data_IF_946188078317
#
_entry.id   IF_946188078317
#
_cell.length_a   1.000
_cell.length_b   1.000
_cell.length_c   1.000
_cell.angle_alpha   90.00
_cell.angle_beta   90.00
_cell.angle_gamma   90.00
#
_symmetry.space_group_name_H-M   'P 1'
#
loop_
_entity.id
_entity.type
_entity.pdbx_description
1 polymer ?
#
# COMPACT_ATOMS: atom_id res chain seq x y z
N UNK A 1 -0.01 15.95 -9.74
CA UNK A 1 -1.08 15.36 -9.39
C UNK A 1 -0.90 14.46 -8.23
N UNK A 2 0.10 13.31 -7.83
CA UNK A 2 0.83 13.10 -6.66
C UNK A 2 0.60 13.69 -5.29
N UNK A 3 -0.21 14.70 -5.15
CA UNK A 3 0.07 15.78 -3.67
C UNK A 3 -1.13 15.94 -3.89
N UNK A 4 -2.63 15.67 -4.17
CA UNK A 4 -4.34 15.97 -3.86
C UNK A 4 -4.48 14.87 -2.54
N UNK A 5 -4.62 15.96 -1.69
CA UNK A 5 -5.44 16.09 -0.36
C UNK A 5 -7.00 15.31 -0.66
N UNK A 6 -7.34 15.00 -1.93
CA UNK A 6 -9.20 15.65 -1.69
C UNK A 6 -9.49 14.00 -2.23
N UNK A 7 -9.01 13.12 -2.45
CA UNK A 7 -9.83 12.10 -3.27
C UNK A 7 -9.84 10.52 -2.24
N UNK A 8 -10.93 10.34 -1.98
CA UNK A 8 -11.33 8.85 -0.67
C UNK A 8 -11.50 7.99 -1.72
N UNK A 9 -10.62 7.96 -3.18
CA UNK A 9 -10.48 6.70 -3.76
C UNK A 9 -10.48 5.66 -2.90
N UNK A 10 -10.09 5.48 -2.12
CA UNK A 10 -9.59 4.00 -1.33
C UNK A 10 -11.40 4.07 -0.38
N UNK A 11 -11.96 4.98 0.23
CA UNK A 11 -12.38 5.06 1.16
C UNK A 11 -14.10 3.62 1.11
N UNK A 12 -14.53 3.69 -0.32
CA UNK A 12 -15.36 2.43 -0.17
C UNK A 12 -14.78 1.45 -0.03
N UNK A 13 -13.56 0.81 -0.13
CA UNK A 13 -13.12 -0.37 0.05
C UNK A 13 -12.29 -0.63 1.38
N UNK A 14 -11.96 0.75 2.17
CA UNK A 14 -10.99 0.48 3.42
C UNK A 14 -12.72 0.21 4.11
N UNK A 15 -13.97 0.65 4.14
CA UNK A 15 -14.90 0.69 4.30
C UNK A 15 -15.67 -0.78 4.62
N UNK A 16 -15.37 -1.23 3.68
CA UNK A 16 -15.53 -2.82 3.60
C UNK A 16 -14.64 -3.75 4.51
N UNK A 17 -13.51 -3.74 3.81
CA UNK A 17 -12.53 -4.18 4.58
C UNK A 17 -12.35 -4.09 6.39
N UNK A 18 -12.85 -3.02 6.64
CA UNK A 18 -13.41 -2.26 8.07
C UNK A 18 -14.38 -3.59 8.32
N UNK A 19 -15.40 -3.55 7.97
CA UNK A 19 -16.62 -4.41 8.21
C UNK A 19 -16.34 -5.83 8.68
N UNK A 20 -15.59 -6.05 7.35
CA UNK A 20 -15.41 -8.01 7.03
C UNK A 20 -14.07 -8.40 7.64
N UNK A 21 -13.39 -7.92 7.60
CA UNK A 21 -11.46 -9.00 8.32
C UNK A 21 -11.39 -8.43 9.49
N UNK A 22 -11.03 -8.92 10.37
CA UNK A 22 -10.47 -8.75 11.75
C UNK A 22 -9.15 -8.33 11.24
N UNK A 23 -8.22 -8.84 10.68
CA UNK A 23 -7.10 -7.97 10.20
C UNK A 23 -6.94 -7.35 8.82
N UNK A 24 -6.17 -6.17 8.46
CA UNK A 24 -5.93 -5.87 7.38
C UNK A 24 -4.81 -5.41 7.09
N UNK A 25 -3.87 -5.95 6.10
CA UNK A 25 -2.34 -5.24 5.55
C UNK A 25 -2.73 -4.63 4.33
N UNK A 26 -2.40 -3.32 4.26
CA UNK A 26 -2.30 -2.74 3.05
C UNK A 26 -0.46 -2.16 2.57
N UNK A 27 -0.72 -2.93 1.38
CA UNK A 27 1.04 -3.05 0.82
C UNK A 27 0.60 -1.96 -0.36
N UNK A 28 1.68 -0.48 -0.82
CA UNK A 28 1.65 -0.20 -1.36
C UNK A 28 3.33 0.37 -2.25
N UNK A 29 3.05 -0.39 -3.42
CA UNK A 29 4.50 0.05 -4.37
C UNK A 29 4.55 1.69 -4.93
N UNK A 30 3.60 2.37 -4.23
CA UNK A 30 3.30 4.41 -5.04
C UNK A 30 3.73 4.58 -3.69
N UNK A 31 4.66 5.81 -4.19
CA UNK A 31 5.35 6.93 -3.26
C UNK A 31 4.96 7.64 -3.09
N UNK A 32 3.64 8.04 -3.91
CA UNK A 32 2.76 9.47 -3.39
C UNK A 32 1.64 9.34 -1.84
N UNK A 33 0.91 9.97 -1.81
CA UNK A 33 0.11 10.15 -0.75
C UNK A 33 -1.40 10.07 -0.68
N UNK A 34 -1.73 8.90 -1.84
CA UNK A 34 -3.08 9.18 -2.39
C UNK A 34 -3.74 7.89 -1.45
N UNK A 35 -3.24 6.96 -0.83
CA UNK A 35 -2.90 6.01 0.45
C UNK A 35 -3.28 7.39 1.72
N UNK A 36 -2.12 7.71 1.90
CA UNK A 36 -2.32 8.23 2.90
C UNK A 36 -2.98 9.42 3.50
N UNK A 37 -3.65 9.84 2.22
CA UNK A 37 -4.61 10.43 1.95
C UNK A 37 -6.22 10.21 1.95
N UNK A 38 -6.44 8.83 1.70
CA UNK A 38 -7.44 8.56 1.95
C UNK A 38 -7.91 8.08 3.35
N UNK A 39 -6.97 7.26 3.76
CA UNK A 39 -7.12 7.23 5.46
C UNK A 39 -7.14 8.43 6.39
N UNK A 40 -6.42 9.38 6.31
CA UNK A 40 -6.52 10.54 6.71
C UNK A 40 -7.89 11.06 6.60
N UNK A 41 -8.89 11.15 5.68
CA UNK A 41 -9.92 11.71 5.65
C UNK A 41 -11.34 10.52 5.74
N UNK A 42 -10.85 9.43 5.92
CA UNK A 42 -11.94 8.50 6.34
C UNK A 42 -12.26 8.51 7.91
N UNK A 43 -13.98 8.74 7.80
CA UNK A 43 -14.15 9.27 9.43
C UNK A 43 -15.01 7.96 9.81
N UNK A 44 -15.22 6.78 9.64
CA UNK A 44 -16.14 5.84 10.22
C UNK A 44 -15.91 5.59 11.61
N UNK A 45 -14.56 5.89 12.03
CA UNK A 45 -14.19 5.27 13.22
C UNK A 45 -14.59 5.60 14.72
N UNK A 46 -14.44 7.08 14.59
CA UNK A 46 -14.48 7.87 16.17
C UNK A 46 -15.67 8.89 15.63
N UNK A 47 -16.33 8.38 14.98
CA UNK A 47 -17.44 9.70 14.55
C UNK A 47 -16.54 11.44 13.32
N UNK A 48 -17.60 12.26 13.08
CA UNK A 48 -17.69 13.10 12.28
C UNK A 48 -16.23 13.73 13.20
N UNK A 49 -15.05 14.12 11.99
CA UNK A 49 -13.94 14.80 12.08
C UNK A 49 -12.76 14.28 12.38
N UNK A 50 -12.64 12.96 13.39
CA UNK A 50 -12.22 12.04 13.51
C UNK A 50 -11.22 11.34 12.53
N UNK A 51 -9.50 11.84 12.34
CA UNK A 51 -8.59 11.25 11.82
C UNK A 51 -7.74 10.43 11.91
N UNK A 52 -7.78 9.02 11.44
CA UNK A 52 -7.17 8.02 11.95
C UNK A 52 -6.30 7.80 10.85
N UNK A 53 -4.20 7.52 11.46
CA UNK A 53 -3.96 6.40 10.13
C UNK A 53 -3.55 5.18 10.48
N UNK A 54 -3.58 4.47 9.69
CA UNK A 54 -3.02 2.72 10.28
C UNK A 54 -1.80 2.63 10.78
N UNK A 55 -1.89 1.49 11.56
CA UNK A 55 -0.79 1.14 11.80
C UNK A 55 0.55 1.22 11.23
N UNK A 56 2.18 1.10 11.29
CA UNK A 56 3.19 0.47 10.63
C UNK A 56 3.72 -0.20 11.18
N UNK A 57 4.93 -0.90 10.24
CA UNK A 57 5.69 -2.17 10.96
C UNK A 57 6.85 -1.06 10.84
N UNK A 58 6.95 -0.09 11.03
CA UNK A 58 8.45 0.69 11.39
C UNK A 58 7.69 2.10 12.08
N UNK A 59 8.84 2.42 13.03
CA UNK A 59 8.53 3.73 13.81
C UNK A 59 9.10 5.19 12.91
N UNK A 60 8.14 5.78 13.29
CA UNK A 60 8.54 7.26 12.09
C UNK A 60 7.43 8.19 12.85
N UNK A 61 8.89 9.09 13.41
CA UNK A 61 8.30 10.85 13.67
C UNK A 61 6.80 11.12 13.27
N UNK A 62 6.17 11.71 14.04
CA UNK A 62 5.15 12.53 13.66
C UNK A 62 3.98 11.84 12.95
N UNK A 63 4.28 10.61 13.19
CA UNK A 63 3.16 9.61 12.47
C UNK A 63 2.04 9.44 13.83
N UNK A 64 1.15 9.98 13.11
CA UNK A 64 -0.02 9.90 14.22
C UNK A 64 -1.11 8.78 14.05
N UNK A 65 -0.38 7.67 14.36
CA UNK A 65 -1.18 5.99 14.11
C UNK A 65 -2.02 5.75 15.07
N UNK A 66 -2.91 4.81 15.47
CA UNK A 66 -3.46 4.39 16.20
C UNK A 66 -4.64 3.78 15.87
N UNK A 67 -4.77 2.86 14.66
CA UNK A 67 -5.60 1.73 14.21
C UNK A 67 -5.12 0.94 14.30
N UNK A 68 -5.07 -0.14 15.53
CA UNK A 68 -4.28 -1.85 15.40
C UNK A 68 -4.80 -2.88 14.35
N UNK A 69 -5.91 -2.52 13.87
CA UNK A 69 -6.63 -3.59 13.13
C UNK A 69 -5.84 -3.16 11.50
N UNK A 70 -5.66 -2.10 11.04
CA UNK A 70 -5.29 -1.52 9.50
C UNK A 70 -3.72 -1.41 9.48
N UNK A 71 -2.82 -2.11 9.14
CA UNK A 71 -1.34 -2.04 8.80
C UNK A 71 -1.39 -1.66 7.69
N UNK A 72 -0.10 -0.05 7.51
CA UNK A 72 -0.20 0.08 6.41
C UNK A 72 1.91 -0.17 6.12
N UNK A 73 2.01 -0.38 4.68
CA UNK A 73 3.63 -1.31 4.45
C UNK A 73 3.48 -0.33 2.80
N UNK A 74 4.80 0.77 3.42
CA UNK A 74 5.11 1.32 2.13
C UNK A 74 6.27 1.28 1.45
N UNK A 75 5.95 0.27 0.86
CA UNK A 75 7.41 -0.85 0.61
C UNK A 75 8.78 0.15 -0.35
N UNK A 76 8.06 0.84 -1.34
CA UNK A 76 9.35 2.03 -2.04
C UNK A 76 9.46 3.37 -0.80
N UNK A 77 8.61 3.91 -0.07
CA UNK A 77 8.99 5.03 0.90
C UNK A 77 8.02 5.53 0.11
N UNK A 78 8.14 6.94 0.18
CA UNK A 78 7.33 7.45 -0.13
C UNK A 78 7.73 9.44 -0.14
N UNK A 79 7.30 10.03 -0.92
CA UNK A 79 7.35 11.55 -0.85
C UNK A 79 7.14 12.11 0.40
N UNK A 80 6.57 11.75 1.36
CA UNK A 80 5.77 12.72 2.46
C UNK A 80 7.14 11.97 4.03
N UNK A 81 7.58 10.89 3.33
CA UNK A 81 8.74 10.35 4.03
C UNK A 81 10.66 10.45 4.12
N UNK A 82 10.86 11.39 5.40
CA UNK A 82 11.95 11.89 5.30
C UNK A 82 12.72 11.39 6.28
N UNK A 83 14.07 11.39 6.15
CA UNK A 83 15.60 11.42 6.93
C UNK A 83 15.22 13.15 7.30
N UNK A 84 15.30 13.35 8.43
CA UNK A 84 15.30 14.77 9.03
C UNK A 84 15.78 14.25 10.48
N UNK A 85 17.13 15.20 10.13
CA UNK A 85 18.13 15.20 11.68
C UNK A 85 18.26 13.66 11.81
N UNK A 86 18.57 13.07 10.63
CA UNK A 86 19.19 11.27 11.04
C UNK A 86 17.85 10.58 11.53
N UNK A 87 16.57 10.77 11.89
CA UNK A 87 15.17 10.48 11.97
C UNK A 87 14.30 10.14 10.92
N UNK A 88 13.71 9.32 10.48
CA UNK A 88 12.74 9.21 9.94
C UNK A 88 11.34 9.55 10.32
N UNK A 89 11.19 10.56 9.84
CA UNK A 89 9.99 11.47 10.01
C UNK A 89 8.66 11.89 8.83
N UNK A 90 7.75 11.59 9.64
CA UNK A 90 6.32 12.09 9.11
C UNK A 90 6.07 13.53 8.10
N UNK A 91 6.40 13.90 6.89
CA UNK A 91 6.02 15.23 6.67
C UNK A 91 4.65 15.11 5.68
N UNK A 92 3.78 16.04 7.03
CA UNK A 92 2.01 16.12 6.26
C UNK A 92 2.06 16.80 5.23
N UNK A 93 1.03 15.89 4.16
CA UNK A 93 0.30 16.57 2.92
C UNK A 93 -0.11 17.67 3.06
N UNK A 94 -0.60 18.03 4.24
CA UNK A 94 -1.57 19.34 4.50
C UNK A 94 -1.49 20.87 4.01
N UNK A 95 -2.64 21.21 4.26
CA UNK A 95 -3.07 22.52 3.20
C UNK A 95 -2.09 23.48 3.80
N UNK A 96 -1.48 23.75 5.16
CA UNK A 96 -0.36 24.29 5.18
C UNK A 96 1.16 24.46 4.24
N UNK A 97 0.95 23.40 3.58
CA UNK A 97 2.23 23.31 2.60
C UNK A 97 3.54 22.55 3.23
N UNK A 98 3.06 22.24 4.50
CA UNK A 98 4.90 21.57 4.77
C UNK A 98 5.53 21.08 3.97
N UNK A 99 4.62 19.42 3.26
CA UNK A 99 5.34 18.65 2.37
C UNK A 99 6.45 19.42 0.89
N UNK A 100 5.16 20.72 0.48
CA UNK A 100 5.60 21.23 -0.78
C UNK A 100 7.21 22.09 -0.34
N UNK A 101 6.47 22.52 1.10
CA UNK A 101 8.33 23.79 1.58
C UNK A 101 9.24 22.64 1.74
N UNK A 102 9.04 21.33 1.97
CA UNK A 102 10.27 20.85 2.48
C UNK A 102 10.85 20.20 0.87
N UNK A 103 9.83 19.92 0.22
CA UNK A 103 10.71 19.58 -1.22
C UNK A 103 11.29 21.19 -1.85
N UNK A 104 10.54 22.27 -1.50
CA UNK A 104 11.31 23.41 -2.25
C UNK A 104 12.53 23.76 -1.77
N UNK A 105 12.35 22.97 -0.47
CA UNK A 105 14.27 23.38 0.11
C UNK A 105 14.89 22.51 -0.46
N UNK A 106 14.52 20.87 -0.03
CA UNK A 106 15.58 20.47 -1.03
C UNK A 106 15.86 20.51 -2.11
N UNK A 107 14.85 21.10 -3.57
CA UNK A 107 15.43 21.22 -4.61
C UNK A 107 16.25 22.63 -4.88
N UNK A 108 16.12 23.14 -3.46
CA UNK A 108 17.49 24.17 -3.50
C UNK A 108 19.02 23.91 -3.06
N UNK A 109 18.72 22.80 -2.19
CA UNK A 109 20.20 22.26 -1.59
C UNK A 109 19.78 20.97 -1.48
N UNK A 110 19.88 20.17 -2.68
CA UNK A 110 20.11 18.57 -2.55
C UNK A 110 21.57 17.68 -1.69
N UNK A 111 22.26 18.32 -1.38
CA UNK A 111 23.04 17.82 -0.72
C UNK A 111 22.80 18.06 0.93
N UNK A 112 21.69 18.34 0.85
CA UNK A 112 21.37 18.67 2.68
C UNK A 112 21.05 17.26 3.44
N UNK A 113 21.48 17.38 4.55
CA UNK A 113 21.07 15.94 5.37
C UNK A 113 19.70 15.48 4.64
N UNK A 114 18.70 16.19 4.96
CA UNK A 114 17.59 15.72 4.92
C UNK A 114 17.22 15.21 3.26
N UNK A 115 16.68 13.98 3.51
CA UNK A 115 16.19 13.49 1.88
C UNK A 115 15.51 12.60 2.16
N UNK A 116 14.58 12.40 1.05
CA UNK A 116 13.21 11.83 0.92
C UNK A 116 13.40 10.47 0.83
N UNK A 117 12.90 9.53 2.12
CA UNK A 117 12.94 7.91 1.87
C UNK A 117 12.39 7.24 0.44
N UNK A 118 13.09 7.56 -0.33
CA UNK A 118 12.14 6.69 -1.87
C UNK A 118 13.04 5.45 -2.30
N UNK A 119 12.36 4.50 -2.12
CA UNK A 119 13.17 3.32 -3.15
C UNK A 119 12.86 3.38 -4.33
N UNK A 120 13.37 3.72 -5.63
CA UNK A 120 13.05 3.17 -6.74
C UNK A 120 12.87 1.51 -7.25
N UNK A 121 12.19 1.17 -7.61
CA UNK A 121 12.41 -0.30 -8.05
C UNK A 121 13.40 -0.69 -9.38
N UNK A 122 14.20 -0.73 -8.42
CA UNK A 122 15.85 -1.84 -9.13
C UNK A 122 16.62 -2.29 -7.75
N UNK A 123 17.17 -3.66 -8.82
CA UNK A 123 17.88 -4.71 -8.16
C UNK A 123 19.60 -4.27 -7.04
N UNK A 124 19.39 -2.84 -7.40
CA UNK A 124 20.81 -2.55 -6.75
C UNK A 124 20.76 -1.30 -5.66
N UNK A 125 19.33 -1.20 -5.57
CA UNK A 125 18.74 -0.55 -3.79
C UNK A 125 18.56 -1.24 -2.70
N UNK A 126 18.13 -2.44 -3.27
CA UNK A 126 17.91 -3.60 -1.96
C UNK A 126 19.29 -3.58 -0.81
N UNK A 127 20.45 -3.16 -1.05
CA UNK A 127 21.62 -3.25 -0.28
C UNK A 127 22.15 -1.93 0.26
N UNK A 128 20.78 -0.51 0.26
CA UNK A 128 21.06 1.07 0.10
C UNK A 128 20.44 0.74 2.12
N UNK A 129 21.16 1.77 2.96
CA UNK A 129 20.36 2.17 4.04
C UNK A 129 19.16 2.75 3.70
N UNK A 130 18.55 2.85 2.99
CA UNK A 130 16.93 3.07 2.89
C UNK A 130 16.43 1.86 2.75
N UNK A 131 16.86 1.00 1.93
CA UNK A 131 16.29 -0.68 2.04
C UNK A 131 16.66 -0.95 3.42
N UNK A 132 17.77 -1.02 4.36
CA UNK A 132 17.80 -1.08 5.96
C UNK A 132 16.55 -0.88 6.51
N UNK A 133 16.38 0.41 6.15
CA UNK A 133 15.24 1.06 7.10
C UNK A 133 14.06 0.73 6.69
N UNK A 134 13.90 0.20 5.67
CA UNK A 134 13.03 -0.29 5.12
C UNK A 134 12.00 -1.83 4.79
N UNK A 135 13.38 -2.22 5.72
CA UNK A 135 13.34 -4.09 5.07
C UNK A 135 12.29 -4.80 6.63
N UNK A 136 12.13 -4.14 7.79
CA UNK A 136 10.81 -4.56 8.41
C UNK A 136 9.39 -4.47 7.69
N UNK A 137 9.25 -3.40 6.58
CA UNK A 137 7.89 -3.48 6.07
C UNK A 137 7.80 -4.76 4.91
N UNK A 138 9.33 -5.12 4.53
CA UNK A 138 9.18 -6.14 3.69
C UNK A 138 9.29 -7.13 4.32
N UNK A 139 10.03 -7.44 5.34
CA UNK A 139 9.66 -8.63 6.22
C UNK A 139 8.14 -8.69 6.61
N UNK A 140 7.58 -7.70 6.80
CA UNK A 140 6.01 -7.80 7.67
C UNK A 140 5.03 -8.09 6.08
N UNK A 141 5.68 -7.48 4.68
CA UNK A 141 4.44 -7.83 3.58
C UNK A 141 4.91 -9.56 3.69
N UNK A 142 5.95 -9.97 3.55
CA UNK A 142 5.98 -11.52 3.17
C UNK A 142 5.53 -12.03 4.16
N UNK A 143 5.73 -12.22 5.54
CA UNK A 143 4.99 -12.34 6.33
C UNK A 143 3.38 -12.43 5.91
N UNK A 144 2.80 -10.99 6.51
CA UNK A 144 1.47 -11.26 5.75
C UNK A 144 0.93 -11.66 4.36
N UNK A 145 1.72 -11.91 3.16
CA UNK A 145 1.33 -12.64 2.52
C UNK A 145 1.05 -14.05 2.62
N UNK A 146 2.26 -14.74 3.27
CA UNK A 146 1.98 -15.84 4.13
C UNK A 146 1.32 -16.68 4.55
N UNK A 147 0.17 -15.63 5.29
CA UNK A 147 -0.72 -15.52 6.43
C UNK A 147 -2.10 -15.99 5.92
N UNK A 148 -2.28 -14.15 5.20
CA UNK A 148 -3.12 -14.14 4.62
C UNK A 148 -4.56 -15.05 4.10
N UNK A 149 -5.48 -14.99 4.35
CA UNK A 149 -6.72 -15.65 3.93
C UNK A 149 -6.94 -15.59 2.41
N UNK A 150 -7.15 -14.03 2.15
CA UNK A 150 -7.51 -13.40 0.81
C UNK A 150 -6.32 -12.37 0.48
N UNK A 151 -5.98 -12.60 -0.91
CA UNK A 151 -5.07 -11.14 -0.94
C UNK A 151 -6.01 -10.46 -2.18
N UNK A 152 -6.19 -9.10 -1.95
CA UNK A 152 -6.21 -7.87 -3.16
C UNK A 152 -5.09 -7.20 -3.81
N UNK A 153 -4.98 -7.78 -5.33
CA UNK A 153 -4.11 -6.78 -6.55
C UNK A 153 -4.55 -5.89 -6.87
N UNK A 154 -4.62 -4.27 -6.79
CA UNK A 154 -4.72 -3.16 -7.72
C UNK A 154 -4.18 -2.63 -8.54
N UNK A 155 -4.39 -2.49 -9.72
CA UNK A 155 -3.39 -1.77 -10.49
C UNK A 155 -1.87 -2.52 -10.61
N UNK A 156 -1.28 -3.02 -9.69
CA UNK A 156 0.18 -3.65 -10.08
C UNK A 156 0.72 -4.31 -10.91
N UNK A 157 0.80 -4.25 -12.03
CA UNK A 157 1.90 -4.45 -13.28
C UNK A 157 2.98 -5.37 -13.22
N UNK A 158 3.47 -5.58 -12.20
CA UNK A 158 4.75 -6.77 -11.21
C UNK A 158 5.67 -6.51 -12.17
N UNK A 159 6.42 -5.35 -12.50
CA UNK A 159 7.49 -5.05 -13.62
C UNK A 159 8.70 -5.90 -12.95
N UNK A 160 9.30 -6.00 -14.12
CA UNK A 160 10.59 -6.62 -14.33
C UNK A 160 11.43 -6.44 -12.98
N UNK A 161 11.70 -5.27 -13.04
CA UNK A 161 12.49 -4.31 -11.95
C UNK A 161 12.41 -4.82 -10.51
N UNK A 162 11.26 -4.92 -10.35
CA UNK A 162 10.48 -5.41 -8.79
C UNK A 162 10.93 -6.33 -8.45
N UNK A 163 12.05 -6.88 -8.71
CA UNK A 163 12.24 -8.21 -8.03
C UNK A 163 12.02 -8.89 -6.38
N UNK A 164 12.42 -8.10 -6.21
CA UNK A 164 12.15 -8.25 -4.52
C UNK A 164 10.16 -8.78 -4.60
N UNK A 165 9.69 -7.80 -4.71
CA UNK A 165 8.03 -8.00 -4.73
C UNK A 165 7.76 -9.26 -5.41
N UNK A 166 8.07 -9.28 -6.89
CA UNK A 166 8.35 -10.74 -7.41
C UNK A 166 8.69 -12.14 -6.37
N UNK A 167 10.00 -11.87 -6.40
CA UNK A 167 10.79 -13.22 -5.47
C UNK A 167 9.49 -13.37 -4.16
N UNK A 168 8.75 -12.47 -3.41
CA UNK A 168 7.86 -12.39 -2.47
C UNK A 168 6.50 -13.32 -3.15
N UNK A 169 5.87 -12.48 -3.53
CA UNK A 169 4.46 -13.12 -4.16
C UNK A 169 4.70 -14.41 -4.66
N UNK A 170 5.56 -14.61 -5.30
CA UNK A 170 5.40 -16.01 -5.99
C UNK A 170 6.41 -17.01 -4.41
N UNK A 171 7.02 -16.54 -3.66
CA UNK A 171 7.33 -17.76 -2.61
C UNK A 171 6.01 -17.79 -1.43
N UNK A 172 5.49 -16.39 -1.45
CA UNK A 172 3.97 -16.78 -0.80
C UNK A 172 3.37 -17.77 -1.21
N UNK A 173 2.81 -17.28 -2.53
CA UNK A 173 1.82 -17.90 -3.34
C UNK A 173 2.20 -19.47 -3.60
N UNK A 174 3.44 -19.94 -3.52
CA UNK A 174 3.97 -21.74 -3.02
C UNK A 174 3.65 -21.69 -1.37
N UNK A 175 3.49 -21.06 -0.41
CA UNK A 175 3.68 -21.38 0.62
C UNK A 175 2.59 -21.86 1.22
N UNK A 176 1.34 -20.55 0.79
CA UNK A 176 0.43 -20.70 1.09
C UNK A 176 -1.20 -20.82 0.14
N UNK A 177 -1.13 -22.02 0.20
CA UNK A 177 -1.70 -22.86 -0.71
C UNK A 177 -3.57 -22.72 -0.91
N UNK A 178 -4.02 -21.56 0.38
CA UNK A 178 -5.16 -22.04 0.81
C UNK A 178 -5.64 -19.96 0.43
N UNK A 179 -5.23 -19.81 0.58
CA UNK A 179 -5.27 -18.21 -0.13
C UNK A 179 -5.95 -18.22 -1.50
N UNK A 180 -6.75 -16.98 -1.46
CA UNK A 180 -7.57 -16.77 -2.60
C UNK A 180 -6.97 -15.70 -2.80
N UNK A 181 -6.74 -15.52 -4.46
CA UNK A 181 -6.16 -13.91 -4.95
C UNK A 181 -6.99 -13.22 -6.00
N UNK A 182 -7.50 -11.68 -5.54
CA UNK A 182 -8.57 -11.05 -6.59
C UNK A 182 -7.10 -10.00 -6.97
N UNK A 183 -7.09 -10.48 -8.50
CA UNK A 183 -6.28 -9.40 -9.59
C UNK A 183 -7.53 -8.26 -9.78
N UNK A 184 -7.07 -6.98 -9.35
CA UNK A 184 -8.01 -5.88 -10.43
C UNK A 184 -7.27 -5.12 -11.45
N UNK A 185 -7.17 -5.26 -12.80
CA UNK A 185 -6.34 -4.38 -13.36
C UNK A 185 -6.86 -4.28 -14.91
N UNK A 186 -7.46 -3.39 -15.41
CA UNK A 186 -7.85 -3.24 -16.78
C UNK A 186 -6.70 -3.64 -17.70
N UNK A 187 -5.29 -3.84 -18.01
CA UNK A 187 -4.49 -4.41 -18.58
C UNK A 187 -4.66 -5.61 -19.20
N UNK A 188 -5.04 -6.01 -19.99
CA UNK A 188 -5.04 -7.47 -20.65
C UNK A 188 -3.35 -8.05 -20.13
N UNK A 189 -2.30 -7.09 -20.42
CA UNK A 189 -0.89 -7.36 -20.77
C UNK A 189 -0.29 -8.14 -18.96
N UNK A 190 -1.32 -6.88 -18.25
CA UNK A 190 -0.82 -7.55 -16.84
C UNK A 190 -1.62 -8.77 -16.58
N UNK A 191 -2.85 -9.17 -16.52
CA UNK A 191 -4.01 -10.01 -16.28
C UNK A 191 -3.07 -11.19 -16.81
N UNK A 192 -2.37 -11.36 -18.22
CA UNK A 192 -2.07 -12.56 -18.75
C UNK A 192 -0.85 -12.46 -17.36
N UNK A 193 -0.09 -12.16 -17.48
CA UNK A 193 1.41 -12.09 -17.01
C UNK A 193 1.04 -12.62 -15.04
N UNK A 194 0.00 -12.43 -14.55
CA UNK A 194 -0.51 -12.73 -13.35
C UNK A 194 -0.91 -14.33 -13.39
N UNK A 195 -1.54 -14.37 -14.81
CA UNK A 195 -2.25 -15.98 -14.95
C UNK A 195 -1.56 -16.37 -15.25
N UNK A 196 0.10 -16.03 -15.78
CA UNK A 196 1.07 -16.81 -16.11
C UNK A 196 1.95 -17.61 -15.09
N UNK A 197 1.76 -16.49 -13.89
CA UNK A 197 2.61 -16.82 -12.90
C UNK A 197 1.62 -17.73 -11.66
N UNK A 198 0.39 -17.16 -11.29
CA UNK A 198 -0.12 -17.74 -10.27
C UNK A 198 -1.21 -18.76 -10.46
N UNK A 199 -1.14 -19.01 -12.03
CA UNK A 199 -1.76 -19.84 -12.75
C UNK A 199 -3.99 -19.63 -12.11
N UNK A 200 -4.68 -20.50 -13.27
CA UNK A 200 -6.00 -20.10 -12.95
C UNK A 200 -6.38 -20.36 -12.27
N UNK A 201 -6.75 -21.65 -11.01
CA UNK A 201 -7.50 -22.03 -9.69
C UNK A 201 -7.96 -21.32 -8.71
N UNK A 202 -6.55 -20.47 -8.38
CA UNK A 202 -6.27 -19.87 -7.11
C UNK A 202 -6.84 -17.79 -7.86
N UNK A 203 -6.68 -17.69 -8.97
CA UNK A 203 -6.45 -16.23 -9.13
C UNK A 203 -7.98 -15.85 -9.59
N UNK A 204 -8.71 -15.11 -9.15
CA UNK A 204 -10.10 -14.30 -10.10
C UNK A 204 -9.56 -12.73 -10.20
N UNK A 205 -10.24 -13.02 -11.87
CA UNK A 205 -9.54 -11.17 -12.46
C UNK A 205 -10.51 -10.70 -12.65
N UNK A 206 -10.55 -9.11 -12.44
CA UNK A 206 -11.17 -8.57 -12.55
C UNK A 206 -10.41 -7.34 -13.62
N UNK A 207 -11.10 -7.07 -14.57
CA UNK A 207 -10.82 -6.82 -15.99
C UNK A 207 -11.40 -5.14 -15.80
N UNK A 208 -10.95 -4.54 -14.76
CA UNK A 208 -11.70 -3.02 -14.26
C UNK A 208 -10.42 -1.79 -13.87
N UNK A 209 -10.21 -0.91 -14.22
CA UNK A 209 -9.89 -0.03 -12.84
C UNK A 209 -10.54 0.10 -11.57
N UNK A 210 -9.74 0.87 -10.57
CA UNK A 210 -10.01 1.12 -9.47
C UNK A 210 -11.74 1.64 -9.71
N UNK A 211 -11.89 2.71 -10.56
CA UNK A 211 -13.42 3.40 -10.15
C UNK A 211 -14.16 2.30 -10.44
N UNK A 212 -13.60 1.73 -11.46
CA UNK A 212 -15.19 0.15 -12.04
C UNK A 212 -15.55 -0.63 -10.89
N UNK A 213 -14.33 -1.02 -10.25
CA UNK A 213 -14.11 -1.82 -8.61
C UNK A 213 -14.82 -0.98 -7.64
N UNK A 214 -14.98 -0.08 -7.49
CA UNK A 214 -15.39 0.70 -6.81
C UNK A 214 -16.97 1.10 -6.66
N UNK A 215 -17.66 1.09 -8.08
CA UNK A 215 -18.64 1.21 -8.04
C UNK A 215 -19.57 -0.24 -7.20
N UNK A 216 -19.00 -1.33 -7.41
CA UNK A 216 -19.65 -2.33 -6.50
C UNK A 216 -18.39 -3.17 -5.51
N UNK A 217 -17.89 -2.85 -4.75
CA UNK A 217 -16.69 -3.50 -3.80
C UNK A 217 -17.10 -4.72 -3.55
N UNK A 218 -18.34 -4.59 -2.88
CA UNK A 218 -19.06 -5.26 -2.24
C UNK A 218 -19.34 -6.93 -2.86
N UNK A 219 -20.18 -7.24 -4.12
CA UNK A 219 -20.11 -8.12 -4.71
C UNK A 219 -18.99 -8.63 -5.15
N UNK A 220 -18.14 -7.88 -5.86
CA UNK A 220 -16.49 -8.05 -6.27
C UNK A 220 -15.65 -8.92 -5.74
N UNK A 221 -15.92 -8.30 -3.88
CA UNK A 221 -15.11 -9.20 -3.33
C UNK A 221 -16.31 -10.37 -2.38
N UNK A 222 -17.60 -10.22 -2.51
CA UNK A 222 -18.28 -11.52 -2.65
C UNK A 222 -17.77 -12.82 -3.77
N UNK A 223 -18.01 -12.24 -4.87
CA UNK A 223 -17.35 -13.18 -5.86
C UNK A 223 -15.95 -13.98 -5.72
N UNK A 224 -15.02 -13.19 -5.35
CA UNK A 224 -13.96 -13.62 -5.22
C UNK A 224 -13.66 -14.32 -4.13
N UNK A 225 -14.34 -14.12 -3.32
CA UNK A 225 -14.47 -14.89 -1.39
C UNK A 225 -15.48 -15.47 -1.05
N UNK A 226 -15.73 -15.79 -1.86
CA UNK A 226 -17.96 -16.52 -1.76
C UNK A 226 -17.53 -17.46 -0.29
N UNK A 227 -16.32 -17.97 0.35
CA UNK A 227 -16.56 -18.73 1.83
C UNK A 227 -16.07 -17.58 3.35
N UNK A 228 -15.72 -15.86 2.77
CA UNK A 228 -15.39 -14.81 3.90
C UNK A 228 -16.78 -14.52 3.73
N UNK A 229 -17.82 -15.43 5.06
CA UNK A 229 -19.13 -14.76 5.00
C UNK A 229 -18.96 -13.35 5.45
N UNK A 230 -20.01 -12.79 5.42
CA UNK A 230 -20.32 -11.61 5.53
C UNK A 230 -21.35 -11.27 6.62
N UNK A 231 -20.47 -11.97 8.05
CA UNK A 231 -20.92 -11.41 9.47
C UNK A 231 -21.24 -10.03 9.31
#
# INVERSE_FOLDING_TARGET
EGKSTKAAHLNPLIQVCDEKFEQVTWASFNWDCVFDASFWYWQSWSGPGSRVNPSLAISIDNWYGGWPKHLFLKLHGGINWWMVNGRLTYVRFASSGDLNRKWNEYSKDPNSADQPVILEPSAYKYCGDFYKLLSPQWSKFFERLCEADCIVIIGYSLPEGDAQARSKMMTAFNINKRCKWLLIDPSEATCARFIRLLGQKSLTVLRKGLVGFNHDVRAYLQQAFPDIDPS
#
